data_IF_721575221803
#
_entry.id   IF_721575221803
#
_cell.length_a   1.000
_cell.length_b   1.000
_cell.length_c   1.000
_cell.angle_alpha   90.00
_cell.angle_beta   90.00
_cell.angle_gamma   90.00
#
_symmetry.space_group_name_H-M   'P 1'
#
loop_
_entity.id
_entity.type
_entity.pdbx_description
1 polymer ?
#
# COMPACT_ATOMS: atom_id res chain seq x y z
N UNK A 1 -10.28 -32.25 6.27
CA UNK A 1 -9.63 -31.32 7.47
C UNK A 1 -10.74 -30.20 7.59
N UNK A 2 -10.89 -29.56 8.77
CA UNK A 2 -12.47 -28.25 8.59
C UNK A 2 -11.59 -27.11 8.25
N UNK A 3 -12.33 -26.48 7.46
CA UNK A 3 -11.83 -25.00 7.13
C UNK A 3 -12.26 -24.05 8.44
N UNK A 4 -10.43 -23.57 9.22
CA UNK A 4 -10.97 -22.50 9.84
C UNK A 4 -10.99 -21.30 9.33
N UNK A 5 -12.06 -20.54 10.01
CA UNK A 5 -12.54 -18.92 9.57
C UNK A 5 -11.79 -18.06 10.45
N UNK A 6 -10.29 -17.69 9.98
CA UNK A 6 -9.82 -16.06 10.51
C UNK A 6 -10.01 -15.09 10.06
N UNK A 7 -11.05 -14.46 11.36
CA UNK A 7 -10.76 -13.03 10.79
C UNK A 7 -9.55 -11.91 10.69
N UNK A 8 -9.55 -11.47 9.44
CA UNK A 8 -8.27 -10.41 9.43
C UNK A 8 -8.96 -8.86 9.32
N UNK A 9 -8.70 -7.95 10.00
CA UNK A 9 -8.91 -6.59 9.51
C UNK A 9 -7.65 -5.59 9.04
N UNK A 10 -7.87 -5.46 7.99
CA UNK A 10 -6.73 -4.42 7.56
C UNK A 10 -6.86 -3.03 7.35
N UNK A 11 -6.30 -2.17 8.04
CA UNK A 11 -5.80 -0.37 7.85
C UNK A 11 -5.13 -0.51 6.69
N UNK A 12 -5.71 0.22 5.72
CA UNK A 12 -4.71 0.65 3.92
C UNK A 12 -5.41 2.22 4.14
N UNK A 13 -4.57 2.66 3.35
CA UNK A 13 -4.25 3.79 2.24
C UNK A 13 -4.13 3.24 0.55
N UNK A 14 -4.62 4.02 -0.11
CA UNK A 14 -4.66 3.66 -1.35
C UNK A 14 -3.22 4.35 -2.37
N UNK A 15 -2.86 5.33 -1.64
CA UNK A 15 -1.62 6.00 -1.86
C UNK A 15 -0.41 5.16 -1.46
N UNK A 16 -1.02 4.28 -0.31
CA UNK A 16 0.69 3.21 -0.21
C UNK A 16 0.94 2.17 -0.55
N UNK A 17 2.17 2.25 -1.19
CA UNK A 17 2.65 1.43 -1.87
C UNK A 17 3.21 0.10 -1.00
N UNK A 18 3.85 0.08 0.42
CA UNK A 18 3.65 -0.99 1.27
C UNK A 18 1.97 -1.73 1.71
N UNK A 19 1.07 -0.66 1.19
CA UNK A 19 -0.33 -2.10 1.70
C UNK A 19 -0.74 -2.62 0.55
N UNK A 20 -0.18 -2.23 -1.02
CA UNK A 20 -0.44 -3.02 -1.48
C UNK A 20 0.75 -4.21 -1.74
N UNK A 21 1.90 -4.13 -1.15
CA UNK A 21 2.56 -5.24 -0.82
C UNK A 21 2.60 -5.80 0.00
N UNK A 22 1.91 -5.51 1.24
CA UNK A 22 1.67 -6.28 2.32
C UNK A 22 0.07 -7.00 1.97
N UNK A 23 -0.57 -6.58 1.28
CA UNK A 23 -1.68 -7.18 0.51
C UNK A 23 -1.35 -8.82 -0.12
N UNK A 24 -0.38 -8.46 -1.36
CA UNK A 24 0.13 -9.68 -1.48
C UNK A 24 1.03 -10.31 -1.21
N UNK A 25 1.82 -10.26 -0.03
CA UNK A 25 2.15 -11.03 1.00
C UNK A 25 1.37 -12.02 1.80
N UNK A 26 0.29 -11.10 1.98
CA UNK A 26 -0.71 -11.48 2.93
C UNK A 26 -1.70 -12.63 1.85
N UNK A 27 -2.02 -12.55 0.77
CA UNK A 27 -2.36 -13.78 -0.30
C UNK A 27 -1.37 -14.67 -0.15
N UNK A 28 -0.04 -14.52 -0.72
CA UNK A 28 0.83 -15.68 -0.49
C UNK A 28 0.73 -16.41 0.66
N UNK A 29 0.64 -15.85 1.76
CA UNK A 29 0.88 -16.33 2.98
C UNK A 29 -0.42 -17.46 3.21
N UNK A 30 -1.81 -17.02 3.24
CA UNK A 30 -2.96 -17.86 3.14
C UNK A 30 -2.83 -18.75 1.77
N UNK A 31 -2.32 -19.09 0.64
CA UNK A 31 -2.34 -19.89 -0.54
C UNK A 31 -1.25 -21.14 0.25
N UNK A 32 -0.49 -21.03 1.13
CA UNK A 32 0.29 -22.17 1.81
C UNK A 32 -0.52 -22.27 3.16
N UNK A 33 -1.42 -21.96 3.10
CA UNK A 33 -3.06 -22.45 4.55
C UNK A 33 -4.18 -22.79 3.86
N UNK A 34 -3.99 -23.85 3.27
CA UNK A 34 -5.15 -24.43 2.32
C UNK A 34 -6.78 -24.38 3.75
N UNK A 35 -5.85 -24.80 4.96
CA UNK A 35 -7.09 -25.07 5.67
C UNK A 35 -7.50 -23.98 6.10
N UNK A 36 -7.20 -22.78 6.27
CA UNK A 36 -7.59 -21.42 6.61
C UNK A 36 -8.23 -20.67 5.78
N UNK A 37 -8.89 -20.18 5.93
CA UNK A 37 -10.26 -19.04 4.89
C UNK A 37 -9.92 -17.54 5.80
N UNK A 38 -9.59 -16.57 5.18
CA UNK A 38 -9.65 -15.73 5.61
C UNK A 38 -10.85 -14.47 5.45
N UNK A 39 -10.90 -14.46 6.47
CA UNK A 39 -12.64 -13.42 6.08
C UNK A 39 -12.07 -11.48 6.72
N UNK A 40 -11.77 -11.20 5.57
CA UNK A 40 -11.19 -9.60 5.30
C UNK A 40 -12.27 -8.91 5.38
N UNK A 41 -11.56 -7.81 6.99
CA UNK A 41 -12.57 -6.30 6.93
C UNK A 41 -11.67 -5.08 6.66
N UNK A 42 -12.02 -4.59 5.28
CA UNK A 42 -11.28 -3.28 5.52
C UNK A 42 -10.88 -2.24 5.75
N UNK A 43 -10.29 -1.69 6.37
CA UNK A 43 -10.37 -0.63 7.60
C UNK A 43 -9.81 0.53 6.41
N UNK A 44 -10.26 2.07 6.09
CA UNK A 44 -10.08 2.97 5.30
C UNK A 44 -8.65 3.81 6.46
N UNK A 45 -7.54 4.16 6.06
CA UNK A 45 -6.96 4.55 6.59
C UNK A 45 -6.18 5.66 5.49
N UNK A 46 -6.33 7.22 6.38
CA UNK A 46 -5.23 8.08 5.71
C UNK A 46 -4.09 8.94 6.14
N UNK A 47 -3.27 8.11 5.46
CA UNK A 47 -1.45 8.63 5.29
C UNK A 47 -1.50 10.01 5.43
N UNK A 48 -2.30 11.17 4.60
CA UNK A 48 -2.48 12.65 4.81
C UNK A 48 -3.75 12.84 5.41
N UNK A 49 -3.97 13.03 6.13
CA UNK A 49 -5.24 13.61 6.49
C UNK A 49 -5.65 15.03 6.09
N UNK A 50 -4.46 15.97 5.81
CA UNK A 50 -4.82 16.93 5.51
C UNK A 50 -4.16 17.26 3.60
N UNK A 51 -4.59 16.28 2.89
CA UNK A 51 -4.42 16.28 1.38
C UNK A 51 -5.38 17.40 0.82
N UNK A 52 -5.22 18.14 0.38
CA UNK A 52 -6.13 19.22 -0.51
C UNK A 52 -7.23 18.09 -1.34
N UNK A 53 -8.09 18.52 -1.83
CA UNK A 53 -9.51 17.81 -2.55
C UNK A 53 -8.59 17.43 -4.26
N UNK A 54 -8.28 18.11 -4.77
CA UNK A 54 -7.26 18.19 -5.45
C UNK A 54 -6.23 17.37 -5.69
N UNK A 55 -5.52 16.98 -4.70
CA UNK A 55 -4.40 16.04 -4.68
C UNK A 55 -3.39 17.33 -4.44
N UNK A 56 -2.13 16.70 -4.36
CA UNK A 56 -0.57 16.91 -4.68
C UNK A 56 0.33 16.82 -5.65
N UNK A 57 1.20 17.64 -6.47
CA UNK A 57 2.25 17.61 -7.17
C UNK A 57 3.10 16.17 -6.37
N UNK A 58 3.62 15.17 -6.94
CA UNK A 58 3.97 13.89 -6.36
C UNK A 58 5.15 14.47 -5.91
N UNK A 59 5.94 15.30 -6.26
CA UNK A 59 7.70 15.71 -6.47
C UNK A 59 7.53 16.10 -5.04
N UNK A 60 6.96 17.60 -5.07
CA UNK A 60 6.56 18.16 -3.75
C UNK A 60 5.41 17.71 -2.62
N UNK A 61 4.96 16.21 -2.87
CA UNK A 61 4.34 15.69 -1.65
C UNK A 61 5.68 14.74 -1.15
N UNK A 62 6.32 13.93 -1.80
CA UNK A 62 7.43 13.41 -1.50
C UNK A 62 8.70 14.19 -0.29
N UNK A 63 8.67 15.38 -1.00
CA UNK A 63 9.86 16.08 -0.71
C UNK A 63 9.60 16.56 0.52
N UNK A 64 7.97 16.91 0.86
CA UNK A 64 7.31 17.46 2.22
C UNK A 64 7.52 16.41 3.24
N UNK A 65 7.49 15.29 2.31
CA UNK A 65 7.19 13.95 3.75
C UNK A 65 8.59 13.35 4.31
N UNK A 66 9.74 13.20 3.00
CA UNK A 66 10.85 12.49 3.45
C UNK A 66 11.95 13.19 3.22
N UNK A 67 12.30 14.87 2.16
CA UNK A 67 13.51 15.37 2.28
C UNK A 67 13.99 15.11 1.14
N UNK A 68 15.08 14.78 1.56
CA UNK A 68 16.15 14.25 0.45
C UNK A 68 16.37 12.49 0.43
N UNK A 69 15.92 12.07 1.17
CA UNK A 69 15.53 10.57 1.23
C UNK A 69 14.17 9.89 0.47
N UNK A 70 13.78 10.75 -0.56
CA UNK A 70 12.30 10.23 -0.95
C UNK A 70 13.14 9.35 -1.87
N UNK A 71 14.31 9.55 -2.71
CA UNK A 71 14.85 8.52 -3.86
C UNK A 71 14.94 7.15 -3.14
N UNK A 72 15.79 7.00 -2.30
CA UNK A 72 16.19 6.16 -1.08
C UNK A 72 15.06 5.51 -0.53
N UNK A 73 14.03 5.72 -0.11
CA UNK A 73 13.26 5.69 0.49
C UNK A 73 12.20 4.24 -0.83
N UNK A 74 11.75 4.97 -1.78
CA UNK A 74 11.41 4.54 -2.90
C UNK A 74 11.94 3.58 -3.57
N UNK A 75 13.29 3.51 -3.72
CA UNK A 75 14.22 2.61 -3.91
C UNK A 75 13.90 1.74 -3.27
N UNK A 76 14.03 1.22 -2.34
CA UNK A 76 14.02 -0.04 -1.07
C UNK A 76 12.49 -0.48 -1.45
N UNK A 77 11.54 0.55 -1.39
CA UNK A 77 10.07 0.16 -1.75
C UNK A 77 9.49 -0.69 -3.13
N UNK A 78 10.51 -0.06 -4.71
CA UNK A 78 10.58 -0.77 -5.52
C UNK A 78 11.19 -1.87 -5.76
N UNK A 79 12.27 -2.47 -4.74
CA UNK A 79 12.92 -3.41 -4.73
C UNK A 79 12.07 -4.55 -4.20
N UNK A 80 11.30 -3.64 -2.61
CA UNK A 80 10.32 -5.20 -2.67
C UNK A 80 9.06 -5.20 -3.00
N UNK A 81 8.46 -4.44 -3.90
CA UNK A 81 7.50 -4.48 -4.85
C UNK A 81 8.21 -5.68 -5.79
N UNK A 82 9.02 -5.73 -6.27
CA UNK A 82 9.57 -6.79 -7.18
C UNK A 82 9.76 -7.46 -6.48
N UNK A 83 9.88 -7.98 -5.19
CA UNK A 83 10.07 -9.17 -4.68
C UNK A 83 8.48 -9.86 -4.42
N UNK A 84 7.68 -9.03 -4.25
CA UNK A 84 6.08 -9.30 -4.14
C UNK A 84 5.24 -9.54 -5.45
N UNK A 85 6.01 -9.73 -6.79
CA UNK A 85 5.69 -9.53 -8.12
C UNK A 85 4.62 -8.08 -8.14
N UNK A 86 5.46 -7.14 -8.25
CA UNK A 86 5.08 -5.79 -8.12
C UNK A 86 5.96 -5.02 -8.56
N UNK A 87 5.50 -4.42 -10.20
CA UNK A 87 6.27 -3.64 -10.69
C UNK A 87 6.19 -2.20 -11.12
N UNK A 88 6.02 -1.50 -10.00
CA UNK A 88 5.52 -0.33 -9.79
C UNK A 88 6.29 0.60 -10.68
N UNK A 89 5.52 1.66 -11.13
CA UNK A 89 6.10 2.63 -12.08
C UNK A 89 5.88 3.75 -11.15
N UNK A 90 6.55 4.80 -10.19
CA UNK A 90 6.64 5.66 -9.71
C UNK A 90 6.64 6.85 -10.49
N UNK A 91 7.38 6.37 -11.90
CA UNK A 91 7.92 7.90 -12.53
C UNK A 91 6.52 8.60 -13.44
N UNK A 92 5.86 7.39 -13.43
CA UNK A 92 4.73 7.78 -14.10
C UNK A 92 3.81 8.69 -13.11
N UNK A 93 3.77 8.44 -12.03
CA UNK A 93 2.62 9.34 -10.91
C UNK A 93 3.17 11.13 -11.01
N UNK A 94 2.50 11.64 -11.69
CA UNK A 94 2.33 13.41 -11.49
C UNK A 94 1.68 13.40 -10.48
N UNK A 95 0.86 13.17 -9.90
CA UNK A 95 -0.18 13.59 -8.58
C UNK A 95 -0.23 12.28 -7.85
N UNK A 96 -0.21 12.49 -6.40
CA UNK A 96 -0.79 11.85 -5.50
C UNK A 96 -2.15 12.67 -4.92
N UNK A 97 -3.14 11.60 -4.78
CA UNK A 97 -4.19 12.18 -4.82
C UNK A 97 -5.19 12.40 -3.41
N UNK A 98 -6.02 12.83 -3.08
CA UNK A 98 -6.56 12.53 -1.86
C UNK A 98 -7.60 11.43 -2.02
N UNK A 99 -6.97 10.74 -0.83
CA UNK A 99 -7.38 9.00 -0.55
C UNK A 99 -9.00 9.24 0.01
N UNK A 100 -9.52 10.05 0.42
CA UNK A 100 -11.09 10.65 0.98
C UNK A 100 -12.11 10.45 -0.51
N UNK A 101 -11.21 11.03 -1.43
CA UNK A 101 -12.21 10.67 -2.73
C UNK A 101 -12.32 9.85 -3.45
N UNK A 102 -11.79 8.73 -3.16
CA UNK A 102 -11.45 7.41 -4.01
C UNK A 102 -12.41 6.23 -3.15
#
# INVERSE_FOLDING_TARGET
MATRILPVEIYADIICPWCYIGKRRLEAAFAERPDVTPSYRWRAFLLNPTMPREGMDRGAYLGAKFGHSAAAVYGRIATAGLDSGIAFRFDDIRRTPDSRAA
#
